data_IF_240341666295
#
_entry.id   IF_240341666295
#
_cell.length_a   1.000
_cell.length_b   1.000
_cell.length_c   1.000
_cell.angle_alpha   90.00
_cell.angle_beta   90.00
_cell.angle_gamma   90.00
#
_symmetry.space_group_name_H-M   'P 1'
#
loop_
_entity.id
_entity.type
_entity.pdbx_description
1 polymer ?
#
# COMPACT_ATOMS: atom_id res chain seq x y z
N UNK A 1 -24.34 -8.96 -15.53
CA UNK A 1 -24.23 -8.34 -14.05
C UNK A 1 -22.61 -8.12 -14.36
N UNK A 2 -21.92 -6.93 -13.98
CA UNK A 2 -20.75 -6.61 -13.61
C UNK A 2 -20.50 -7.10 -12.77
N UNK A 3 -19.61 -8.08 -12.57
CA UNK A 3 -19.12 -8.73 -10.73
C UNK A 3 -18.64 -7.05 -10.36
N UNK A 4 -18.50 -7.28 -8.93
CA UNK A 4 -17.99 -6.67 -8.17
C UNK A 4 -16.77 -6.25 -8.51
N UNK A 5 -16.19 -7.63 -8.76
CA UNK A 5 -14.36 -7.76 -9.10
C UNK A 5 -14.69 -6.95 -10.57
N UNK A 6 -14.57 -7.51 -11.42
CA UNK A 6 -14.96 -6.58 -12.86
C UNK A 6 -14.77 -5.09 -12.68
N UNK A 7 -15.49 -4.67 -11.82
CA UNK A 7 -16.05 -3.22 -12.12
C UNK A 7 -14.96 -3.07 -11.24
N UNK A 8 -14.11 -3.76 -9.90
CA UNK A 8 -13.16 -2.93 -9.16
C UNK A 8 -11.65 -3.28 -10.05
N UNK A 9 -11.61 -4.15 -10.59
CA UNK A 9 -10.02 -4.40 -11.62
C UNK A 9 -10.46 -3.16 -12.72
N UNK A 10 -11.28 -2.46 -13.30
CA UNK A 10 -11.62 -1.64 -14.50
C UNK A 10 -10.96 -0.49 -13.46
N UNK A 11 -11.35 -0.22 -12.44
CA UNK A 11 -11.37 1.18 -11.38
C UNK A 11 -10.28 1.23 -11.13
N UNK A 12 -9.31 0.25 -11.06
CA UNK A 12 -8.09 0.38 -10.37
C UNK A 12 -7.50 0.65 -11.89
N UNK A 13 -7.58 -0.09 -13.03
CA UNK A 13 -6.88 -0.10 -13.94
C UNK A 13 -7.20 1.76 -14.79
N UNK A 14 -8.42 2.39 -15.06
CA UNK A 14 -8.81 3.63 -15.20
C UNK A 14 -7.76 4.83 -14.16
N UNK A 15 -8.02 4.56 -12.58
CA UNK A 15 -7.18 5.19 -11.67
C UNK A 15 -5.52 5.45 -12.25
N UNK A 16 -4.99 4.20 -12.61
CA UNK A 16 -3.35 3.89 -13.25
C UNK A 16 -3.39 4.66 -14.20
N UNK A 17 -4.54 5.05 -15.18
CA UNK A 17 -4.49 5.56 -16.30
C UNK A 17 -4.16 7.35 -16.10
N UNK A 18 -5.50 7.45 -15.09
CA UNK A 18 -5.61 9.06 -15.49
C UNK A 18 -4.96 9.91 -14.12
N UNK A 19 -4.70 8.83 -12.78
CA UNK A 19 -3.71 9.61 -12.25
C UNK A 19 -2.24 9.70 -12.49
N UNK A 20 -1.88 8.94 -13.30
CA UNK A 20 -0.32 9.39 -13.84
C UNK A 20 -0.03 10.17 -14.81
N UNK A 21 -1.24 10.78 -15.33
CA UNK A 21 -1.58 12.32 -16.34
C UNK A 21 -1.14 13.00 -16.02
N UNK A 22 -1.46 13.64 -14.63
CA UNK A 22 -1.92 14.62 -14.25
C UNK A 22 -1.48 15.56 -12.72
N UNK A 23 -0.67 14.33 -12.26
CA UNK A 23 0.02 14.78 -10.71
C UNK A 23 1.28 15.82 -10.40
N UNK A 24 1.15 16.99 -10.90
CA UNK A 24 2.65 17.81 -10.70
C UNK A 24 2.17 18.60 -9.30
N UNK A 25 1.17 18.51 -8.59
CA UNK A 25 1.22 19.01 -7.58
C UNK A 25 0.82 17.59 -6.09
N UNK A 26 1.15 18.36 -5.34
CA UNK A 26 0.43 16.92 -3.17
C UNK A 26 -0.79 17.02 -3.78
N UNK A 27 -1.50 18.00 -3.96
CA UNK A 27 -2.74 17.89 -3.68
C UNK A 27 -3.44 16.41 -4.25
N UNK A 28 -2.82 16.64 -5.67
CA UNK A 28 -3.35 15.26 -6.53
C UNK A 28 -2.81 14.15 -6.20
N UNK A 29 -1.66 13.92 -5.27
CA UNK A 29 -1.20 13.07 -4.41
C UNK A 29 -1.90 13.01 -3.37
N UNK A 30 -2.40 13.47 -2.78
CA UNK A 30 -3.35 13.45 -1.40
C UNK A 30 -4.63 13.09 -1.82
N UNK A 31 -5.37 13.60 -2.68
CA UNK A 31 -6.51 12.92 -3.48
C UNK A 31 -6.30 11.57 -4.10
N UNK A 32 -5.63 11.21 -4.75
CA UNK A 32 -5.31 9.68 -5.15
C UNK A 32 -5.32 8.76 -4.04
N UNK A 33 -4.41 9.40 -2.89
CA UNK A 33 -4.24 8.47 -1.79
C UNK A 33 -5.83 8.31 -1.01
N UNK A 34 -6.70 9.32 -0.70
CA UNK A 34 -8.00 9.43 -0.18
C UNK A 34 -8.16 8.32 -0.89
N UNK A 35 -8.65 8.73 -2.51
CA UNK A 35 -9.47 7.97 -3.23
C UNK A 35 -9.65 6.21 -3.30
N UNK A 36 -8.12 5.74 -3.31
CA UNK A 36 -7.66 4.42 -3.46
C UNK A 36 -7.91 4.38 -1.98
N UNK A 37 -7.79 4.73 -0.83
CA UNK A 37 -8.02 4.21 0.76
C UNK A 37 -9.65 4.45 0.93
N UNK A 38 -10.15 5.40 0.34
CA UNK A 38 -11.82 5.03 0.15
C UNK A 38 -12.24 3.43 -0.45
N UNK A 39 -11.51 3.43 -1.70
CA UNK A 39 -11.93 2.36 -2.28
C UNK A 39 -11.84 0.96 -1.98
N UNK A 40 -10.44 0.75 -1.07
CA UNK A 40 -9.64 -0.01 -0.31
C UNK A 40 -10.90 -0.33 0.99
N UNK A 41 -11.36 0.82 1.59
CA UNK A 41 -12.18 0.75 2.61
C UNK A 41 -13.93 -0.20 2.39
N UNK A 42 -14.08 0.13 1.41
CA UNK A 42 -15.30 -0.12 0.18
C UNK A 42 -15.04 -1.53 0.18
N UNK A 43 -13.74 -2.04 -0.13
CA UNK A 43 -13.93 -2.89 -0.77
C UNK A 43 -13.43 -4.36 0.47
N UNK A 44 -12.91 -3.92 1.41
CA UNK A 44 -12.55 -5.13 2.60
C UNK A 44 -12.67 -4.44 3.88
N UNK A 45 -13.50 -3.24 4.21
CA UNK A 45 -13.83 -2.89 5.42
C UNK A 45 -14.84 -3.43 6.81
N UNK A 46 -15.66 -4.35 5.61
CA UNK A 46 -16.34 -5.41 6.36
C UNK A 46 -15.31 -6.33 7.14
N UNK A 47 -14.17 -6.70 6.47
CA UNK A 47 -13.51 -7.91 6.51
C UNK A 47 -12.27 -7.24 7.60
N UNK A 48 -11.92 -6.07 7.55
CA UNK A 48 -10.54 -5.46 8.04
C UNK A 48 -10.80 -4.35 8.87
N UNK A 49 -10.42 -4.40 10.18
CA UNK A 49 -10.44 -2.93 11.22
C UNK A 49 -9.84 -1.44 10.09
N UNK A 50 -10.26 -0.80 10.57
CA UNK A 50 -9.27 0.51 10.25
C UNK A 50 -7.28 0.60 10.33
N UNK A 51 -6.86 -0.19 11.38
CA UNK A 51 -5.90 -0.20 11.19
C UNK A 51 -5.13 -1.14 10.92
N UNK A 52 -6.07 -2.44 11.16
CA UNK A 52 -5.25 -3.20 9.53
C UNK A 52 -5.28 -2.70 8.41
N UNK A 53 -6.37 -1.45 7.73
CA UNK A 53 -6.29 -1.61 6.58
C UNK A 53 -5.12 -0.58 6.40
N UNK A 54 -4.95 0.68 7.49
CA UNK A 54 -3.65 1.20 7.46
C UNK A 54 -2.21 0.51 7.41
N UNK A 55 -2.02 -0.60 7.96
CA UNK A 55 -1.23 -1.03 7.69
C UNK A 55 -0.89 -1.69 6.52
N UNK A 56 -1.83 -2.11 6.14
CA UNK A 56 -1.24 -2.22 4.34
C UNK A 56 -1.10 -1.49 3.68
N UNK A 57 -1.42 -0.33 3.74
CA UNK A 57 -1.07 0.64 3.15
C UNK A 57 0.35 1.02 3.38
N UNK A 58 0.90 0.90 4.85
CA UNK A 58 1.91 1.62 4.95
C UNK A 58 2.89 0.32 4.55
N UNK A 59 2.71 -0.80 4.54
CA UNK A 59 3.23 -2.18 3.46
C UNK A 59 3.40 -2.11 2.19
N UNK A 60 1.97 -1.85 1.74
CA UNK A 60 2.50 -1.41 0.11
C UNK A 60 3.43 -0.02 -0.18
N UNK A 61 3.09 0.95 1.07
CA UNK A 61 4.14 1.78 0.43
C UNK A 61 5.58 1.96 0.44
N UNK A 62 5.63 1.37 1.12
CA UNK A 62 7.48 0.66 1.89
C UNK A 62 7.77 -0.24 0.49
N UNK A 63 7.11 -1.19 -0.09
CA UNK A 63 7.44 -2.00 -0.89
C UNK A 63 7.46 -1.17 -2.31
N UNK A 64 6.88 -0.22 -2.39
CA UNK A 64 7.06 0.78 -3.31
C UNK A 64 8.28 1.67 -3.53
N UNK A 65 8.88 1.80 -2.00
CA UNK A 65 10.18 2.71 -1.43
C UNK A 65 10.87 2.09 -2.19
N UNK A 66 10.96 0.57 -1.36
CA UNK A 66 12.49 0.06 -1.55
C UNK A 66 12.49 -0.52 -3.54
N UNK A 67 11.44 -0.80 -4.19
CA UNK A 67 11.23 -0.53 -5.19
C UNK A 67 12.13 0.15 -6.16
N UNK A 68 11.97 1.48 -5.59
CA UNK A 68 12.06 2.80 -6.93
C UNK A 68 13.40 3.60 -6.13
N UNK A 69 13.44 3.32 -5.19
CA UNK A 69 14.89 4.35 -4.43
C UNK A 69 15.59 3.46 -4.23
N UNK A 70 16.86 4.37 -4.40
CA UNK A 70 18.34 3.33 -4.47
C UNK A 70 18.74 3.36 -2.84
N UNK A 71 19.28 2.46 -2.56
CA UNK A 71 19.63 2.62 -1.36
C UNK A 71 19.00 1.87 0.08
N UNK A 72 17.40 1.75 -0.52
CA UNK A 72 16.25 1.05 0.50
C UNK A 72 15.93 -0.08 0.28
N UNK A 73 16.42 -1.30 1.35
CA UNK A 73 15.71 -3.05 1.04
C UNK A 73 14.37 -2.65 1.91
N UNK A 74 14.26 -3.92 1.56
CA UNK A 74 12.79 -4.67 2.40
C UNK A 74 13.44 -5.56 3.46
N UNK A 75 13.51 -5.30 4.57
CA UNK A 75 13.50 -6.43 5.71
C UNK A 75 12.11 -7.89 5.72
N UNK A 76 12.77 -8.57 4.39
CA UNK A 76 11.75 -9.03 4.30
C UNK A 76 10.98 -10.26 5.54
N UNK A 77 11.58 -10.43 6.46
CA UNK A 77 11.42 -11.21 7.78
C UNK A 77 10.24 -10.17 8.52
N UNK A 78 10.41 -9.01 8.52
CA UNK A 78 9.61 -7.91 9.26
C UNK A 78 8.10 -7.32 8.19
N UNK A 79 8.52 -7.54 6.81
CA UNK A 79 7.62 -7.74 6.23
C UNK A 79 6.33 -8.58 6.40
N UNK A 80 6.78 -10.26 6.63
CA UNK A 80 6.17 -11.37 6.71
C UNK A 80 5.78 -11.07 8.13
N UNK A 81 5.75 -10.25 9.24
CA UNK A 81 5.56 -10.31 10.35
C UNK A 81 4.26 -9.27 10.31
N UNK A 82 4.38 -8.23 9.91
CA UNK A 82 3.17 -7.24 9.32
C UNK A 82 2.20 -7.89 8.29
N UNK A 83 2.03 -8.25 7.17
CA UNK A 83 1.54 -9.08 6.79
C UNK A 83 0.83 -9.87 7.59
N UNK A 84 1.27 -10.86 8.24
CA UNK A 84 1.03 -11.87 9.50
C UNK A 84 -0.38 -10.45 10.79
N UNK A 85 0.17 -9.24 10.71
CA UNK A 85 -0.63 -8.68 11.84
C UNK A 85 -1.88 -8.02 11.21
N UNK A 86 -1.86 -7.85 9.76
CA UNK A 86 -1.96 -7.17 9.06
C UNK A 86 -3.47 -8.38 8.81
N UNK A 87 -3.46 -9.42 9.33
CA UNK A 87 -4.06 -10.40 8.97
C UNK A 87 -5.00 -11.54 9.83
N UNK A 88 -4.57 -10.53 10.96
CA UNK A 88 -5.10 -10.97 12.26
C UNK A 88 -6.38 -10.98 12.55
N UNK A 89 -7.09 -12.10 12.86
CA UNK A 89 -8.83 -12.69 12.95
C UNK A 89 -9.21 -13.32 11.73
N UNK A 90 -8.05 -13.26 10.43
CA UNK A 90 -8.54 -14.20 9.41
C UNK A 90 -7.69 -15.31 9.33
N UNK A 91 -8.37 -16.87 9.63
CA UNK A 91 -7.55 -18.17 9.31
C UNK A 91 -7.88 -18.67 8.12
N UNK A 92 -6.82 -19.37 8.47
CA UNK A 92 -7.04 -20.63 6.55
C UNK A 92 -8.32 -21.40 6.93
N UNK A 93 -8.90 -21.65 7.98
CA UNK A 93 -10.00 -22.72 8.08
C UNK A 93 -11.28 -22.25 8.51
N UNK A 94 -11.35 -20.08 7.81
CA UNK A 94 -12.29 -19.55 7.85
C UNK A 94 -13.25 -20.00 6.54
N UNK A 95 -14.52 -19.50 6.33
CA UNK A 95 -15.19 -19.99 4.98
C UNK A 95 -15.16 -18.62 3.92
N UNK A 96 -14.68 -17.80 4.61
CA UNK A 96 -13.94 -16.72 3.67
C UNK A 96 -12.60 -16.66 3.17
N UNK A 97 -12.36 -17.25 3.62
CA UNK A 97 -10.18 -16.98 4.17
C UNK A 97 -9.58 -17.01 2.50
N UNK A 98 -10.03 -17.33 1.28
CA UNK A 98 -9.49 -17.35 -0.11
C UNK A 98 -10.12 -15.94 -0.52
N UNK A 99 -11.40 -15.22 0.07
CA UNK A 99 -11.82 -13.97 -0.10
C UNK A 99 -11.06 -12.84 -0.04
N UNK A 100 -10.70 -12.74 1.52
CA UNK A 100 -9.85 -12.52 2.31
C UNK A 100 -8.89 -12.25 1.81
N UNK A 101 -7.73 -13.16 1.96
CA UNK A 101 -6.73 -13.07 1.25
C UNK A 101 -6.40 -12.79 -0.40
N UNK A 102 -7.32 -12.64 -1.66
CA UNK A 102 -7.75 -11.95 -2.42
C UNK A 102 -7.50 -10.35 -2.43
N UNK A 103 -8.60 -9.95 -1.37
CA UNK A 103 -8.90 -9.18 -0.97
C UNK A 103 -7.84 -7.77 -0.23
N UNK A 104 -6.89 -8.42 0.79
CA UNK A 104 -5.60 -8.40 0.89
C UNK A 104 -4.76 -8.12 -0.22
N UNK A 105 -4.47 -8.64 -1.10
CA UNK A 105 -3.33 -8.90 -2.33
C UNK A 105 -4.28 -8.10 -3.11
N UNK A 106 -4.95 -7.80 -3.51
CA UNK A 106 -5.57 -6.61 -4.04
C UNK A 106 -5.40 -5.23 -3.72
N UNK A 107 -5.69 -4.95 -2.28
CA UNK A 107 -5.42 -3.73 -1.67
C UNK A 107 -3.95 -3.89 -1.64
N UNK A 108 -3.01 -4.56 -1.45
CA UNK A 108 -1.51 -4.29 -1.32
C UNK A 108 -1.22 -3.46 -2.69
N UNK A 109 -1.51 -4.25 -3.63
CA UNK A 109 -1.03 -3.83 -5.40
C UNK A 109 -1.79 -2.56 -5.39
N UNK A 110 -2.74 -2.31 -4.90
CA UNK A 110 -3.22 -0.85 -5.41
C UNK A 110 -2.54 -0.02 -4.81
N UNK A 111 -2.20 0.02 -3.60
CA UNK A 111 -0.74 1.15 -2.93
C UNK A 111 0.21 1.03 -3.22
N UNK A 112 1.16 -0.52 -3.61
CA UNK A 112 2.23 -0.40 -4.07
C UNK A 112 2.46 0.62 -5.72
N UNK A 113 1.11 0.61 -6.23
CA UNK A 113 0.89 0.86 -7.51
C UNK A 113 0.80 2.56 -7.11
N UNK A 114 0.07 2.86 -6.68
CA UNK A 114 0.08 4.22 -6.13
C UNK A 114 1.45 4.83 -5.48
N UNK A 115 2.36 4.34 -4.73
CA UNK A 115 3.46 4.39 -4.23
C UNK A 115 4.38 4.54 -5.67
N UNK A 116 4.09 3.76 -6.73
CA UNK A 116 4.93 3.70 -7.76
C UNK A 116 4.55 4.90 -8.69
N UNK A 117 3.82 5.63 -8.72
CA UNK A 117 2.91 6.45 -9.86
C UNK A 117 3.09 7.94 -8.73
N UNK A 118 2.92 7.75 -7.66
CA UNK A 118 4.04 8.94 -6.94
C UNK A 118 5.33 9.31 -7.16
N UNK A 119 6.50 7.79 -6.88
CA UNK A 119 7.92 7.85 -7.51
C UNK A 119 7.85 8.63 -9.10
N UNK A 120 7.03 8.37 -10.04
CA UNK A 120 6.85 8.56 -11.40
C UNK A 120 6.70 10.11 -11.65
N UNK A 121 5.97 11.00 -10.77
CA UNK A 121 5.68 12.18 -10.67
C UNK A 121 6.77 12.99 -10.00
N UNK A 122 7.20 12.30 -8.80
CA UNK A 122 7.77 13.51 -7.96
C UNK A 122 8.84 12.31 -7.23
N UNK A 123 10.29 11.71 -8.08
CA UNK A 123 11.02 10.83 -7.81
C UNK A 123 11.97 11.38 -6.37
N UNK A 124 12.27 12.86 -6.66
CA UNK A 124 13.14 12.78 -5.57
C UNK A 124 12.45 13.25 -4.08
N UNK A 125 11.17 14.02 -3.62
CA UNK A 125 10.50 13.30 -2.92
C UNK A 125 9.69 12.79 -2.46
N UNK A 126 9.53 11.45 -3.23
CA UNK A 126 9.21 10.38 -2.52
C UNK A 126 10.20 9.47 -1.92
N UNK A 127 11.40 9.40 -2.11
CA UNK A 127 12.89 8.98 -1.49
C UNK A 127 12.90 9.59 -0.35
N UNK A 128 13.02 11.19 -0.13
CA UNK A 128 13.40 11.50 0.76
C UNK A 128 12.36 11.20 1.81
N UNK A 129 11.07 11.27 1.31
CA UNK A 129 9.96 10.62 2.60
C UNK A 129 10.63 9.27 2.98
N UNK A 130 11.08 7.99 1.98
CA UNK A 130 11.50 6.89 2.47
C UNK A 130 12.81 6.88 2.99
N UNK A 131 13.67 7.69 2.62
CA UNK A 131 14.52 7.66 3.64
C UNK A 131 14.46 8.46 5.29
N UNK A 132 13.54 9.37 5.72
CA UNK A 132 12.78 10.41 6.53
C UNK A 132 11.83 9.00 7.36
N UNK A 133 11.79 8.05 6.79
CA UNK A 133 10.66 6.67 7.45
C UNK A 133 11.79 6.01 7.80
N UNK A 134 13.04 5.68 7.44
CA UNK A 134 14.15 5.06 7.78
C UNK A 134 14.79 5.81 8.84
N UNK A 135 14.97 7.00 8.88
CA UNK A 135 16.01 7.67 9.78
C UNK A 135 15.35 8.39 10.94
N UNK A 136 13.87 7.87 11.14
CA UNK A 136 13.08 8.14 12.20
C UNK A 136 13.09 6.86 13.48
N UNK A 137 13.89 6.22 13.21
CA UNK A 137 14.13 4.37 14.11
C UNK A 137 14.49 4.57 15.14
N UNK A 138 15.23 5.83 15.56
CA UNK A 138 15.90 5.92 17.04
C UNK A 138 14.66 6.12 18.30
N UNK A 139 13.55 5.91 17.84
CA UNK A 139 12.55 6.35 19.31
C UNK A 139 11.00 5.76 18.99
N UNK A 140 10.75 5.30 18.00
CA UNK A 140 8.79 4.94 17.84
C UNK A 140 8.49 3.81 17.18
N UNK A 141 7.71 2.35 18.05
CA UNK A 141 7.44 1.37 17.38
C UNK A 141 6.31 1.11 16.78
N UNK A 142 6.07 1.96 15.74
CA UNK A 142 5.07 1.54 14.89
C UNK A 142 4.98 1.54 13.26
N UNK A 143 5.90 0.65 13.02
CA UNK A 143 6.12 -0.21 11.77
C UNK A 143 6.92 0.53 10.64
N UNK A 144 8.18 0.16 10.93
CA UNK A 144 9.72 0.15 9.93
C UNK A 144 9.57 -1.03 9.35
N UNK A 145 9.65 -1.18 8.00
CA UNK A 145 10.13 -2.26 7.09
C UNK A 145 11.64 -1.78 6.56
N UNK A 146 11.62 -0.89 5.97
CA UNK A 146 12.99 -0.37 5.27
C UNK A 146 14.43 -0.82 6.04
N UNK A 147 15.10 -0.97 5.18
CA UNK A 147 16.78 -0.92 5.53
C UNK A 147 17.61 -0.32 4.48
N UNK A 148 18.90 0.23 4.96
CA UNK A 148 19.80 0.91 4.15
C UNK A 148 20.72 0.08 3.61
N UNK A 149 20.83 -0.34 2.54
CA UNK A 149 22.12 -1.25 1.89
C UNK A 149 23.37 -0.78 2.10
N UNK A 150 24.02 -1.70 2.41
CA UNK A 150 25.81 -1.48 3.12
C UNK A 150 26.50 -0.78 1.95
#
# INVERSE_FOLDING_TARGET
MINKLGAATVFASMFFSSGAALANDADTIAKMDMEITAWVEEFIGEHFQTNQISLLKDIGMQIAIARNCDGLDLDEDKLADLLGTALEGHDSGDADYQVVRASMQMSLAAYMATGQAVHALNPELFCEMGEAEVGSTEGSSETIVLTMAE
#
